data_IF_623607703242
#
_entry.id   IF_623607703242
#
_cell.length_a   1.000
_cell.length_b   1.000
_cell.length_c   1.000
_cell.angle_alpha   90.00
_cell.angle_beta   90.00
_cell.angle_gamma   90.00
#
_symmetry.space_group_name_H-M   'P 1'
#
loop_
_entity.id
_entity.type
_entity.pdbx_description
1 polymer ?
#
# COMPACT_ATOMS: atom_id res chain seq x y z
N UNK A 1 -60.21 47.58 4.17
CA UNK A 1 -58.50 47.18 4.92
C UNK A 1 -58.45 45.62 5.93
N UNK A 2 -59.43 45.79 6.47
CA UNK A 2 -59.03 44.69 7.86
C UNK A 2 -58.99 43.36 6.84
N UNK A 3 -59.53 42.66 6.31
CA UNK A 3 -59.43 41.39 5.76
C UNK A 3 -58.01 40.87 4.88
N UNK A 4 -56.82 42.02 4.28
CA UNK A 4 -55.38 41.73 4.44
C UNK A 4 -54.69 41.68 4.97
N UNK A 5 -54.62 41.95 5.92
CA UNK A 5 -53.98 41.58 7.10
C UNK A 5 -54.35 40.27 8.06
N UNK A 6 -55.24 39.94 8.05
CA UNK A 6 -55.85 38.42 8.48
C UNK A 6 -55.12 37.32 7.12
N UNK A 7 -55.28 37.60 6.02
CA UNK A 7 -55.21 36.46 5.16
C UNK A 7 -53.08 36.36 5.42
N UNK A 8 -52.62 37.36 5.39
CA UNK A 8 -51.12 37.44 5.70
C UNK A 8 -50.66 36.84 6.96
N UNK A 9 -51.40 36.89 8.04
CA UNK A 9 -51.24 36.29 9.60
C UNK A 9 -51.50 34.54 9.00
N UNK A 10 -52.68 34.16 8.51
CA UNK A 10 -53.08 33.22 7.99
C UNK A 10 -51.87 32.40 6.54
N UNK A 11 -51.30 33.58 6.06
CA UNK A 11 -50.54 32.42 5.00
C UNK A 11 -48.94 32.27 5.86
N UNK A 12 -49.03 33.34 6.77
CA UNK A 12 -47.67 33.44 7.46
C UNK A 12 -47.59 32.29 8.86
N UNK A 13 -48.86 31.44 9.10
CA UNK A 13 -48.57 30.64 9.76
C UNK A 13 -48.83 29.03 9.39
N UNK A 14 -49.08 28.90 7.81
CA UNK A 14 -48.60 28.00 7.18
C UNK A 14 -47.40 27.90 6.65
N UNK A 15 -47.06 28.58 5.97
CA UNK A 15 -45.16 28.49 6.45
C UNK A 15 -44.13 28.12 7.31
N UNK A 16 -45.09 28.41 8.35
CA UNK A 16 -44.20 28.30 9.97
C UNK A 16 -44.46 26.81 10.36
N UNK A 17 -45.28 25.94 9.55
CA UNK A 17 -45.51 24.50 9.73
C UNK A 17 -43.67 24.03 9.11
N UNK A 18 -42.85 23.94 9.77
CA UNK A 18 -41.66 22.81 10.11
C UNK A 18 -41.96 21.50 9.58
N UNK A 19 -41.10 21.56 8.26
CA UNK A 19 -41.12 19.89 7.83
C UNK A 19 -40.29 19.49 9.44
N UNK A 20 -40.76 18.85 10.08
CA UNK A 20 -40.47 18.20 11.18
C UNK A 20 -39.70 16.76 10.31
N UNK A 21 -38.75 17.05 9.52
CA UNK A 21 -38.47 15.56 8.71
C UNK A 21 -38.35 14.72 10.13
N UNK A 22 -38.91 13.56 10.42
CA UNK A 22 -38.81 12.70 11.31
C UNK A 22 -37.01 12.13 10.50
N UNK A 23 -36.77 11.74 11.93
CA UNK A 23 -35.63 10.93 11.44
C UNK A 23 -35.81 9.90 10.97
N UNK A 24 -35.25 8.84 10.03
CA UNK A 24 -36.13 7.63 9.57
C UNK A 24 -35.72 6.85 10.71
N UNK A 25 -36.76 5.90 11.00
CA UNK A 25 -36.39 4.53 11.87
C UNK A 25 -34.87 4.21 11.60
N UNK A 26 -34.38 3.67 13.02
CA UNK A 26 -32.76 3.46 12.97
C UNK A 26 -32.66 1.31 11.89
N UNK A 27 -33.95 1.01 11.78
CA UNK A 27 -32.99 0.45 11.08
C UNK A 27 -33.63 0.45 9.13
N UNK A 28 -34.60 1.56 8.60
CA UNK A 28 -34.88 1.89 7.58
C UNK A 28 -33.01 2.51 7.16
N UNK A 29 -32.35 3.54 8.03
CA UNK A 29 -30.80 3.53 8.04
C UNK A 29 -29.86 2.83 7.38
N UNK A 30 -30.51 1.75 8.39
CA UNK A 30 -29.07 0.20 8.88
C UNK A 30 -29.71 -0.34 7.05
N UNK A 31 -30.78 -0.20 6.64
CA UNK A 31 -31.26 -0.93 5.45
C UNK A 31 -30.10 -0.28 4.36
N UNK A 32 -30.76 0.97 4.75
CA UNK A 32 -30.22 1.93 3.41
C UNK A 32 -28.15 1.67 3.22
N UNK A 33 -27.71 1.93 4.46
CA UNK A 33 -26.39 1.46 4.57
C UNK A 33 -25.76 0.36 3.98
N UNK A 34 -26.62 -1.15 4.01
CA UNK A 34 -26.10 -1.84 3.57
C UNK A 34 -26.44 -2.48 2.12
N UNK A 35 -27.35 -1.84 1.84
CA UNK A 35 -27.48 -1.50 0.31
C UNK A 35 -26.75 -0.37 -0.40
N UNK A 36 -26.08 1.07 0.67
CA UNK A 36 -25.10 1.19 -0.68
C UNK A 36 -23.55 0.21 -0.27
N UNK A 37 -23.52 0.00 0.85
CA UNK A 37 -22.57 -0.88 0.75
C UNK A 37 -22.53 -1.93 -0.08
N UNK A 38 -23.22 -2.92 -0.27
CA UNK A 38 -23.41 -3.45 -1.22
C UNK A 38 -23.16 -3.55 -2.73
N UNK A 39 -23.99 -2.86 -2.83
CA UNK A 39 -24.06 -1.54 -4.40
C UNK A 39 -21.97 -1.16 -4.61
N UNK A 40 -21.89 -0.79 -3.64
CA UNK A 40 -20.26 -0.64 -3.68
C UNK A 40 -19.26 -1.51 -3.82
N UNK A 41 -19.21 -2.88 -3.22
CA UNK A 41 -18.49 -4.12 -3.16
C UNK A 41 -19.14 -4.28 -4.43
N UNK A 42 -19.81 -4.58 -5.28
CA UNK A 42 -20.56 -5.01 -6.61
C UNK A 42 -19.84 -4.29 -7.31
N UNK A 43 -19.78 -2.54 -7.36
CA UNK A 43 -19.43 -1.83 -8.10
C UNK A 43 -17.99 -1.52 -8.36
N UNK A 44 -17.08 -2.03 -6.96
CA UNK A 44 -15.68 -1.78 -6.75
C UNK A 44 -15.29 -3.26 -6.06
N UNK A 45 -15.67 -4.49 -6.84
CA UNK A 45 -15.04 -6.12 -6.11
C UNK A 45 -13.27 -5.19 -5.60
N UNK A 46 -13.08 -5.93 -4.65
CA UNK A 46 -11.36 -5.74 -4.26
C UNK A 46 -10.97 -7.21 -4.70
N UNK A 47 -9.77 -6.96 -5.46
CA UNK A 47 -8.87 -7.86 -5.83
C UNK A 47 -8.20 -8.74 -4.45
N UNK A 48 -7.96 -10.11 -4.37
CA UNK A 48 -6.88 -10.52 -3.68
C UNK A 48 -6.22 -11.37 -4.15
N UNK A 49 -4.54 -11.20 -3.94
CA UNK A 49 -2.96 -11.83 -4.00
C UNK A 49 -3.06 -12.70 -3.34
N UNK A 50 -2.72 -14.25 -3.88
CA UNK A 50 -2.60 -15.46 -3.67
C UNK A 50 -0.99 -15.72 -3.78
N UNK A 51 0.29 -16.25 -3.40
CA UNK A 51 1.69 -16.73 -3.93
C UNK A 51 1.44 -18.06 -3.60
N UNK A 52 1.65 -19.20 -4.40
CA UNK A 52 2.00 -20.42 -4.02
C UNK A 52 3.66 -20.59 -3.77
N UNK A 53 4.36 -20.80 -3.18
CA UNK A 53 5.62 -21.50 -3.63
C UNK A 53 6.16 -22.28 -3.17
N UNK A 54 7.29 -23.07 -3.55
CA UNK A 54 8.01 -24.05 -3.85
C UNK A 54 8.34 -24.47 -2.61
N UNK A 55 8.67 -23.92 -1.72
CA UNK A 55 9.52 -23.94 -0.48
C UNK A 55 9.14 -23.27 0.62
N UNK A 56 9.46 -23.27 2.26
CA UNK A 56 8.78 -22.62 2.98
C UNK A 56 10.75 -21.85 3.75
N UNK A 57 11.69 -22.08 3.20
CA UNK A 57 12.79 -21.65 3.66
C UNK A 57 14.12 -22.10 2.19
N UNK A 58 14.93 -21.11 2.33
CA UNK A 58 15.77 -21.13 0.91
C UNK A 58 17.55 -20.83 1.84
N UNK A 59 18.32 -21.17 0.71
CA UNK A 59 19.66 -21.07 1.03
C UNK A 59 20.29 -19.58 -0.42
N UNK A 60 21.14 -18.88 0.35
CA UNK A 60 21.62 -17.87 -0.80
C UNK A 60 22.48 -18.45 -2.03
N UNK A 61 21.81 -18.28 -3.02
CA UNK A 61 22.09 -18.22 -4.61
C UNK A 61 21.12 -19.80 -5.05
N UNK A 62 19.84 -19.67 -4.33
CA UNK A 62 18.77 -20.76 -4.45
C UNK A 62 17.89 -19.72 -5.74
N UNK A 63 16.89 -20.15 -5.83
CA UNK A 63 15.73 -19.45 -6.85
C UNK A 63 13.96 -19.57 -5.91
N UNK A 64 13.34 -19.03 -5.51
CA UNK A 64 12.50 -19.04 -5.18
C UNK A 64 11.58 -18.95 -6.23
N UNK A 65 10.59 -19.63 -6.52
CA UNK A 65 9.62 -20.44 -7.23
C UNK A 65 8.55 -20.22 -6.55
N UNK A 66 7.25 -19.35 -7.81
CA UNK A 66 5.86 -18.92 -7.18
C UNK A 66 4.93 -18.51 -8.48
N UNK A 67 3.86 -19.38 -7.84
CA UNK A 67 2.49 -19.75 -8.89
C UNK A 67 2.08 -18.12 -7.87
N UNK A 68 1.25 -17.43 -9.01
CA UNK A 68 0.51 -16.45 -8.29
C UNK A 68 -0.93 -16.61 -8.56
N UNK A 69 -1.53 -16.12 -8.16
CA UNK A 69 -3.18 -16.27 -8.35
C UNK A 69 -3.84 -15.27 -7.41
N UNK A 70 -4.92 -14.10 -8.58
CA UNK A 70 -5.27 -13.06 -8.10
C UNK A 70 -6.80 -13.11 -8.42
N UNK A 71 -7.58 -12.76 -7.41
CA UNK A 71 -9.20 -13.88 -7.23
C UNK A 71 -9.65 -12.28 -6.77
N UNK A 72 -10.91 -12.03 -7.09
CA UNK A 72 -11.92 -11.19 -6.11
C UNK A 72 -11.98 -11.67 -4.78
N UNK A 73 -11.94 -10.92 -4.02
CA UNK A 73 -12.40 -11.16 -2.74
C UNK A 73 -13.42 -11.91 -2.40
N UNK A 74 -14.69 -11.18 -2.78
CA UNK A 74 -16.17 -11.66 -2.39
C UNK A 74 -16.78 -12.67 -2.86
N UNK A 75 -16.07 -12.99 -4.24
CA UNK A 75 -16.56 -14.09 -5.50
C UNK A 75 -16.10 -14.92 -5.32
N UNK A 76 -14.81 -14.92 -4.89
CA UNK A 76 -13.32 -16.17 -4.91
C UNK A 76 -13.18 -16.54 -6.29
N UNK A 77 -13.61 -16.05 -7.07
CA UNK A 77 -13.13 -16.13 -8.85
C UNK A 77 -12.05 -15.52 -8.99
N UNK A 78 -11.58 -16.03 -9.93
CA UNK A 78 -10.54 -15.40 -10.61
C UNK A 78 -10.59 -13.78 -11.30
N UNK A 79 -10.00 -13.17 -10.79
CA UNK A 79 -9.85 -11.84 -11.41
C UNK A 79 -9.14 -11.43 -12.71
N UNK A 80 -10.42 -10.62 -13.76
CA UNK A 80 -10.41 -10.29 -14.63
C UNK A 80 -9.74 -8.54 -15.10
N UNK A 81 -9.49 -8.37 -13.55
CA UNK A 81 -9.66 -6.57 -13.24
C UNK A 81 -7.81 -5.88 -13.49
N UNK A 82 -7.02 -6.71 -13.28
CA UNK A 82 -5.72 -6.06 -13.01
C UNK A 82 -5.11 -7.07 -14.37
N UNK A 83 -4.34 -7.09 -14.79
CA UNK A 83 -3.01 -7.95 -15.58
C UNK A 83 -1.57 -7.94 -15.32
N UNK A 84 -1.29 -6.59 -14.40
CA UNK A 84 -0.16 -6.52 -13.77
C UNK A 84 -0.08 -6.97 -12.37
N UNK A 85 0.80 -7.70 -12.04
CA UNK A 85 1.09 -8.32 -10.43
C UNK A 85 2.13 -7.78 -10.22
N UNK A 86 2.54 -6.99 -9.23
CA UNK A 86 3.84 -6.40 -8.83
C UNK A 86 3.84 -7.65 -7.76
N UNK A 87 5.15 -8.59 -7.52
CA UNK A 87 6.20 -8.96 -6.81
C UNK A 87 7.55 -8.62 -5.91
N UNK A 88 7.10 -7.82 -4.89
CA UNK A 88 8.67 -7.48 -4.27
C UNK A 88 9.24 -8.56 -3.78
N UNK A 89 10.22 -8.47 -3.56
CA UNK A 89 11.70 -9.41 -2.68
C UNK A 89 12.37 -7.98 -1.34
N UNK A 90 11.65 -8.20 -0.47
CA UNK A 90 12.26 -7.07 0.68
C UNK A 90 12.93 -7.78 2.06
N UNK A 91 13.93 -7.31 2.28
CA UNK A 91 15.23 -7.13 2.78
C UNK A 91 14.58 -6.58 4.60
N UNK A 92 15.71 -7.38 5.58
CA UNK A 92 15.04 -7.29 6.75
C UNK A 92 14.87 -5.69 7.09
N UNK A 93 15.83 -5.03 6.73
CA UNK A 93 16.03 -3.25 6.71
C UNK A 93 14.76 -2.53 6.00
N UNK A 94 13.55 -3.14 5.21
CA UNK A 94 12.51 -3.19 4.67
C UNK A 94 13.26 -2.27 3.36
N UNK A 95 14.32 -2.81 2.59
CA UNK A 95 14.39 -2.13 1.41
C UNK A 95 13.94 -3.46 0.16
N UNK A 96 13.48 -2.87 -0.80
CA UNK A 96 13.16 -3.51 -1.91
C UNK A 96 14.58 -4.35 -2.60
N UNK A 97 14.89 -5.30 -2.31
CA UNK A 97 15.83 -6.69 -2.82
C UNK A 97 16.04 -6.95 -3.96
N UNK A 98 14.89 -6.95 -4.98
CA UNK A 98 14.03 -7.58 -5.91
C UNK A 98 13.06 -6.95 -6.22
N UNK A 99 12.69 -7.05 -7.60
CA UNK A 99 10.96 -6.65 -8.08
C UNK A 99 10.57 -7.39 -9.15
N UNK A 100 9.71 -7.89 -9.60
CA UNK A 100 9.23 -8.51 -10.52
C UNK A 100 8.04 -7.57 -11.19
N UNK A 101 6.85 -7.81 -12.06
CA UNK A 101 5.84 -7.41 -12.39
C UNK A 101 5.50 -8.84 -13.14
N UNK A 102 4.46 -9.43 -12.67
CA UNK A 102 4.51 -10.62 -13.32
C UNK A 102 2.72 -10.20 -14.28
N UNK A 103 2.99 -11.05 -15.71
CA UNK A 103 2.10 -10.72 -16.34
C UNK A 103 0.73 -11.46 -15.53
N UNK A 104 -0.29 -11.21 -15.54
CA UNK A 104 -1.64 -12.62 -15.12
C UNK A 104 -2.36 -12.63 -16.36
N UNK A 105 -2.47 -13.98 -16.55
CA UNK A 105 -3.37 -14.62 -17.45
C UNK A 105 -4.55 -15.16 -16.84
N UNK A 106 -6.12 -14.51 -17.10
CA UNK A 106 -7.30 -15.15 -16.26
C UNK A 106 -7.24 -15.19 -14.63
N UNK A 107 -6.36 -14.47 -14.39
CA UNK A 107 -5.72 -14.22 -12.94
C UNK A 107 -5.20 -14.83 -12.09
N UNK A 108 -3.97 -15.92 -13.15
CA UNK A 108 -2.93 -16.41 -13.07
C UNK A 108 -1.58 -15.96 -13.40
N UNK A 109 -0.47 -16.47 -13.23
CA UNK A 109 1.13 -16.00 -13.00
C UNK A 109 1.76 -17.18 -12.49
N UNK A 110 3.25 -16.97 -12.89
CA UNK A 110 4.37 -17.23 -11.66
C UNK A 110 5.49 -16.04 -12.39
N UNK A 111 6.31 -16.98 -11.48
CA UNK A 111 7.02 -16.08 -11.56
C UNK A 111 8.90 -16.65 -10.76
N UNK A 112 9.84 -15.62 -10.26
CA UNK A 112 10.89 -16.59 -9.18
C UNK A 112 11.68 -15.38 -8.50
N UNK A 113 12.38 -15.65 -7.91
CA UNK A 113 13.61 -14.94 -7.49
C UNK A 113 14.93 -15.75 -7.73
N UNK A 114 15.69 -14.74 -7.78
CA UNK A 114 17.15 -15.75 -8.24
C UNK A 114 17.75 -15.22 -6.75
N UNK A 115 17.93 -15.86 -5.93
CA UNK A 115 18.79 -15.04 -4.40
C UNK A 115 20.49 -15.18 -4.78
N UNK A 116 20.99 -13.76 -4.93
CA UNK A 116 22.29 -13.71 -5.05
C UNK A 116 23.06 -14.28 -4.46
N UNK A 117 23.88 -14.86 -4.57
CA UNK A 117 25.15 -15.69 -3.88
C UNK A 117 25.59 -14.20 -2.83
N UNK A 118 25.52 -13.22 -2.84
CA UNK A 118 25.71 -12.16 -2.20
C UNK A 118 25.21 -11.19 -1.35
N UNK A 119 23.98 -12.07 -1.53
CA UNK A 119 22.76 -11.27 0.10
C UNK A 119 23.08 -12.23 0.94
N UNK A 120 23.16 -11.38 1.75
CA UNK A 120 22.53 -11.21 3.00
C UNK A 120 21.62 -12.62 3.65
N UNK A 121 22.37 -13.63 4.48
CA UNK A 121 21.23 -14.35 5.68
C UNK A 121 20.35 -13.94 6.41
N UNK A 122 19.25 -13.89 6.40
CA UNK A 122 17.97 -13.74 7.18
C UNK A 122 16.33 -13.92 6.71
N UNK A 123 15.99 -12.49 7.39
CA UNK A 123 14.28 -13.22 6.85
C UNK A 123 13.75 -11.84 6.04
N UNK A 124 13.27 -12.42 4.80
CA UNK A 124 13.18 -11.39 3.46
C UNK A 124 11.68 -11.82 3.54
N UNK A 125 10.79 -10.68 3.29
CA UNK A 125 9.26 -10.52 2.91
C UNK A 125 9.03 -10.85 1.36
N UNK A 126 8.48 -11.33 1.10
CA UNK A 126 7.79 -11.29 -0.25
C UNK A 126 6.27 -10.61 -0.11
N UNK A 127 6.26 -9.76 -0.93
CA UNK A 127 4.56 -8.97 -0.66
C UNK A 127 4.51 -9.23 -1.95
N UNK A 128 3.10 -9.17 -2.77
CA UNK A 128 2.39 -9.27 -3.90
C UNK A 128 1.08 -8.23 -4.07
N UNK A 129 0.73 -7.36 -4.95
CA UNK A 129 0.10 -6.71 -4.71
C UNK A 129 -0.75 -6.23 -6.48
N UNK A 130 -1.73 -5.77 -6.67
CA UNK A 130 -1.84 -4.89 -7.94
C UNK A 130 -2.28 -3.53 -7.54
N UNK A 131 -2.23 -2.35 -8.99
CA UNK A 131 -2.15 -1.50 -8.35
C UNK A 131 -3.77 -1.18 -8.17
N UNK A 132 -4.91 -1.93 -8.36
CA UNK A 132 -6.36 -1.68 -8.02
C UNK A 132 -6.35 -2.22 -6.81
N UNK A 133 -5.66 -3.39 -5.76
CA UNK A 133 -5.41 -3.10 -4.28
C UNK A 133 -4.93 -1.88 -3.57
N UNK A 134 -4.23 -0.95 -4.30
CA UNK A 134 -3.59 0.27 -3.61
C UNK A 134 -4.63 1.13 -3.47
N UNK A 135 -5.79 1.16 -4.40
CA UNK A 135 -6.77 2.37 -4.39
C UNK A 135 -7.71 2.51 -2.76
N UNK A 136 -7.69 1.11 -2.90
CA UNK A 136 -8.32 1.50 -1.52
C UNK A 136 -7.73 1.45 -0.03
N UNK A 137 -8.55 2.24 1.04
CA UNK A 137 -7.77 2.66 1.87
C UNK A 137 -6.87 1.66 3.04
N UNK A 138 -7.11 0.55 2.59
CA UNK A 138 -6.67 -0.19 3.67
C UNK A 138 -6.20 -1.53 2.95
N UNK A 139 -5.03 -1.26 1.69
CA UNK A 139 -4.49 -2.31 1.11
C UNK A 139 -4.27 -3.56 1.75
N UNK A 140 -4.71 -4.56 1.13
CA UNK A 140 -4.74 -5.70 1.50
C UNK A 140 -3.95 -6.30 0.35
N UNK A 141 -2.68 -6.54 0.49
CA UNK A 141 -1.52 -7.01 -0.14
C UNK A 141 -0.99 -8.76 0.48
N UNK A 142 -0.32 -9.28 -0.73
CA UNK A 142 0.18 -10.69 0.08
C UNK A 142 1.35 -10.15 1.00
N UNK A 143 1.52 -10.76 1.87
CA UNK A 143 3.19 -10.75 2.32
C UNK A 143 2.85 -12.20 3.01
N UNK A 144 4.28 -12.56 2.74
CA UNK A 144 5.04 -13.68 3.34
C UNK A 144 6.24 -14.16 3.66
N UNK A 145 6.65 -14.07 4.93
CA UNK A 145 7.88 -14.28 5.49
C UNK A 145 9.05 -15.55 5.30
N UNK A 146 10.08 -15.32 4.72
CA UNK A 146 10.99 -16.14 4.35
C UNK A 146 12.32 -16.36 5.51
N UNK A 147 12.96 -17.53 5.82
CA UNK A 147 14.39 -17.58 6.25
C UNK A 147 14.95 -17.94 4.96
N UNK A 148 16.33 -17.08 4.95
CA UNK A 148 17.53 -17.07 3.83
C UNK A 148 18.58 -17.42 4.36
N UNK A 149 18.85 -18.99 4.31
CA UNK A 149 20.01 -19.17 4.87
C UNK A 149 21.47 -18.90 4.26
N UNK A 150 22.40 -19.27 4.67
CA UNK A 150 24.31 -18.80 4.18
C UNK A 150 24.53 -20.03 4.14
N UNK A 151 25.02 -21.02 3.59
CA UNK A 151 25.65 -22.27 3.78
C UNK A 151 27.36 -21.64 4.25
N UNK A 152 27.83 -21.99 5.70
CA UNK A 152 28.96 -21.61 5.89
C UNK A 152 30.03 -22.28 5.08
N UNK A 153 31.06 -21.90 5.27
CA UNK A 153 32.06 -22.74 4.52
C UNK A 153 32.31 -24.33 5.43
N UNK A 154 32.80 -25.24 4.78
CA UNK A 154 33.24 -26.54 5.65
C UNK A 154 33.72 -26.53 6.67
N UNK A 155 34.71 -25.44 7.26
CA UNK A 155 35.89 -25.61 7.97
C UNK A 155 35.10 -25.09 9.30
N UNK A 156 33.92 -24.74 8.89
CA UNK A 156 32.92 -24.13 10.27
C UNK A 156 32.02 -24.79 11.15
N UNK A 157 31.56 -25.54 9.88
CA UNK A 157 30.52 -27.05 10.13
C UNK A 157 30.74 -27.53 11.55
N UNK A 158 32.00 -27.05 12.44
CA UNK A 158 32.07 -29.03 13.57
C UNK A 158 31.61 -27.63 14.64
N UNK A 159 31.63 -26.37 14.81
CA UNK A 159 31.50 -25.49 15.70
C UNK A 159 30.07 -24.97 15.62
N UNK A 160 29.10 -26.07 16.62
CA UNK A 160 28.07 -25.72 17.03
C UNK A 160 26.89 -24.96 15.98
N UNK A 161 25.90 -25.95 15.50
CA UNK A 161 24.46 -26.00 15.16
C UNK A 161 23.53 -25.11 16.78
N UNK A 162 24.27 -24.07 17.19
CA UNK A 162 23.89 -23.60 18.26
C UNK A 162 22.83 -22.80 17.64
N UNK A 163 21.06 -23.40 17.94
CA UNK A 163 19.74 -22.42 18.03
C UNK A 163 19.88 -21.20 18.16
N UNK A 164 20.79 -20.33 18.29
CA UNK A 164 20.81 -18.93 18.48
C UNK A 164 21.86 -18.59 17.60
N UNK A 165 22.51 -19.28 16.69
CA UNK A 165 23.10 -18.50 15.50
C UNK A 165 21.70 -18.45 14.42
N UNK A 166 20.92 -19.36 14.77
CA UNK A 166 19.95 -18.98 13.17
C UNK A 166 18.62 -17.67 13.64
N UNK A 167 18.95 -17.18 14.79
CA UNK A 167 18.22 -15.90 14.59
C UNK A 167 19.12 -14.98 13.81
N UNK A 168 18.53 -14.06 13.34
CA UNK A 168 19.40 -12.73 12.57
C UNK A 168 19.25 -12.36 13.30
N UNK A 169 21.38 -12.12 13.60
CA UNK A 169 21.43 -10.81 14.01
C UNK A 169 21.08 -9.54 13.22
N UNK A 170 20.10 -9.22 13.70
CA UNK A 170 20.18 -8.01 13.52
C UNK A 170 21.12 -7.09 13.81
N UNK A 171 21.85 -6.84 12.79
CA UNK A 171 22.99 -6.32 12.85
C UNK A 171 22.33 -4.56 12.49
N UNK A 172 22.29 -4.05 13.52
CA UNK A 172 21.81 -2.73 13.98
C UNK A 172 22.98 -2.08 13.48
N UNK A 173 22.99 -2.20 11.87
CA UNK A 173 23.38 -0.88 11.36
C UNK A 173 23.38 0.35 12.29
N UNK A 174 25.03 0.90 12.68
CA UNK A 174 25.25 1.95 13.85
C UNK A 174 23.61 3.02 13.41
N UNK A 175 22.83 3.19 14.08
CA UNK A 175 22.40 4.49 13.22
C UNK A 175 23.35 6.00 13.55
N UNK A 176 23.91 6.06 11.78
CA UNK A 176 24.05 7.72 11.59
C UNK A 176 22.73 8.32 12.08
N UNK A 177 22.95 8.76 13.42
CA UNK A 177 21.44 9.56 13.87
C UNK A 177 22.01 10.63 13.07
N UNK A 178 21.93 10.66 11.68
CA UNK A 178 21.42 11.68 10.55
C UNK A 178 19.62 11.65 10.99
N UNK A 179 19.07 12.63 10.93
CA UNK A 179 17.64 12.67 11.16
C UNK A 179 17.68 12.71 9.32
N UNK A 180 17.22 11.69 8.84
CA UNK A 180 16.86 11.41 8.06
C UNK A 180 15.56 12.51 7.31
N UNK A 181 15.69 13.58 6.86
CA UNK A 181 15.05 14.72 6.75
C UNK A 181 14.31 14.16 4.77
N UNK A 182 12.61 14.08 4.68
CA UNK A 182 12.27 13.31 3.67
C UNK A 182 11.24 14.50 3.30
N UNK A 183 12.17 15.50 1.74
CA UNK A 183 11.37 16.18 0.76
C UNK A 183 10.97 15.99 -0.23
N UNK A 184 9.55 16.17 -0.33
CA UNK A 184 8.51 15.88 -1.24
C UNK A 184 8.32 16.96 -2.24
N UNK A 185 8.44 16.88 -3.56
CA UNK A 185 7.75 17.70 -4.57
C UNK A 185 6.47 17.57 -4.79
N UNK A 186 5.66 18.48 -5.41
CA UNK A 186 4.52 18.62 -5.91
C UNK A 186 4.36 19.62 -7.17
N UNK A 187 4.64 19.46 -7.92
CA UNK A 187 4.48 20.34 -9.40
C UNK A 187 3.02 20.28 -9.65
N UNK A 188 2.32 21.74 -10.13
CA UNK A 188 1.11 21.61 -10.58
C UNK A 188 1.04 20.91 -11.96
N UNK A 189 -0.25 20.68 -12.26
CA UNK A 189 -0.20 19.03 -13.14
C UNK A 189 0.37 17.93 -13.27
N UNK A 190 1.31 17.81 -11.74
CA UNK A 190 2.07 16.05 -11.61
C UNK A 190 2.98 15.85 -12.40
N UNK A 191 3.73 17.10 -13.15
CA UNK A 191 4.84 17.06 -13.90
C UNK A 191 5.43 18.59 -14.32
N UNK A 192 6.79 18.66 -13.81
CA UNK A 192 7.69 19.35 -14.34
C UNK A 192 7.79 19.59 -16.04
N UNK A 193 7.43 20.79 -16.61
CA UNK A 193 7.46 20.77 -18.39
C UNK A 193 8.60 22.11 -18.63
N UNK A 194 9.64 21.94 -19.21
CA UNK A 194 10.75 21.94 -19.57
C UNK A 194 9.84 23.98 -20.18
N UNK A 195 10.60 24.65 -20.01
CA UNK A 195 10.25 26.06 -20.49
C UNK A 195 8.54 26.73 -20.43
N UNK A 196 7.87 26.01 -19.38
CA UNK A 196 6.44 26.38 -19.03
C UNK A 196 6.96 26.68 -17.15
N UNK A 197 6.28 28.16 -17.13
CA UNK A 197 6.45 28.31 -15.03
C UNK A 197 4.92 27.63 -14.80
N UNK A 198 5.73 26.71 -13.45
CA UNK A 198 4.36 25.97 -12.97
C UNK A 198 4.97 26.11 -11.02
N UNK A 199 4.10 26.46 -10.77
CA UNK A 199 4.15 26.38 -8.90
C UNK A 199 4.32 25.16 -8.68
N UNK A 200 5.11 25.12 -7.97
CA UNK A 200 5.44 23.66 -7.16
C UNK A 200 5.31 23.54 -4.94
N UNK A 201 4.70 22.63 -4.61
CA UNK A 201 4.25 22.52 -3.80
C UNK A 201 5.39 21.62 -2.94
N UNK A 202 5.83 21.83 -1.79
CA UNK A 202 6.31 21.02 -1.45
C UNK A 202 6.29 20.49 -0.15
N UNK A 203 6.70 19.59 0.61
CA UNK A 203 6.32 19.03 2.00
C UNK A 203 7.53 18.05 2.55
N UNK A 204 8.42 18.70 3.83
CA UNK A 204 9.23 18.60 4.31
C UNK A 204 8.84 17.87 5.83
N UNK A 205 9.48 16.55 6.14
CA UNK A 205 8.94 15.71 7.07
C UNK A 205 10.22 15.03 7.76
N UNK A 206 10.25 15.13 9.27
CA UNK A 206 11.53 14.29 10.06
C UNK A 206 10.79 13.09 10.63
N UNK A 207 11.12 12.25 10.51
CA UNK A 207 10.79 10.86 11.33
C UNK A 207 10.58 11.10 12.70
N UNK A 208 11.37 12.34 13.65
CA UNK A 208 11.23 12.43 14.75
C UNK A 208 10.27 13.66 15.44
N UNK A 209 10.11 14.46 14.12
CA UNK A 209 9.42 15.43 14.97
C UNK A 209 8.05 15.73 13.90
N UNK A 210 7.84 15.09 13.03
CA UNK A 210 6.44 15.48 12.23
C UNK A 210 7.23 16.27 10.95
N UNK A 211 5.98 17.25 11.11
CA UNK A 211 5.84 18.17 9.96
C UNK A 211 7.14 19.41 10.60
N UNK A 212 8.31 19.74 9.71
CA UNK A 212 9.16 20.77 9.89
C UNK A 212 9.00 22.18 8.69
N UNK A 213 9.08 23.16 8.93
CA UNK A 213 8.99 24.39 9.03
C UNK A 213 10.34 24.39 7.65
N UNK A 214 10.95 23.81 6.57
CA UNK A 214 12.08 24.46 5.70
C UNK A 214 11.99 25.42 4.77
N UNK A 215 12.95 26.61 4.91
CA UNK A 215 13.15 27.58 3.49
C UNK A 215 14.90 26.84 2.71
N UNK A 216 14.58 26.71 1.75
CA UNK A 216 15.82 26.60 1.21
C UNK A 216 15.58 27.19 -0.68
N UNK A 217 16.79 26.93 -1.37
CA UNK A 217 16.33 27.20 -2.64
C UNK A 217 17.42 26.04 -3.59
N UNK A 218 16.34 26.00 -4.59
CA UNK A 218 16.44 24.74 -5.53
C UNK A 218 17.84 25.69 -6.78
N UNK A 219 18.77 24.86 -6.77
CA UNK A 219 19.61 25.04 -8.25
C UNK A 219 19.12 23.64 -8.70
N UNK A 220 19.61 24.27 -10.00
CA UNK A 220 20.16 23.24 -10.89
C UNK A 220 21.44 22.32 -11.27
N UNK A 221 21.42 21.64 -11.64
CA UNK A 221 22.87 20.06 -11.56
C UNK A 221 23.89 21.49 -11.98
N UNK A 222 23.74 22.39 -13.00
CA UNK A 222 24.66 22.99 -13.49
C UNK A 222 25.01 24.64 -12.65
N UNK A 223 24.22 24.62 -11.42
CA UNK A 223 24.33 25.45 -10.58
C UNK A 223 23.67 26.77 -11.01
N UNK A 224 22.86 26.67 -12.05
CA UNK A 224 21.87 28.14 -12.53
C UNK A 224 20.36 28.23 -11.43
#
# INVERSE_FOLDING_TARGET
MKNKRFLFILLCSILMTGVHGENPPAKVVFEQYMNQAQTFAETYPREKAYLHFDNTSYYVGDTIWFKAYVTLAEKQVFSSISRPLYVELVDQAGHIADKQIIKLTQGEGNGQFVLSKSMLSGYYEVRAYTRWMLAFNEPHYFSRTFPIYQLSNSDQLERSISTYELSPSMETRPEETKEKLSLRFFPEGGQLVEGLTSQVAFKAESKSEGEINLSGTLYTQEGQ
#
